data_IF_592828455929
#
_entry.id   IF_592828455929
#
_cell.length_a   1.000
_cell.length_b   1.000
_cell.length_c   1.000
_cell.angle_alpha   90.00
_cell.angle_beta   90.00
_cell.angle_gamma   90.00
#
_symmetry.space_group_name_H-M   'P 1'
#
loop_
_entity.id
_entity.type
_entity.pdbx_description
1 polymer ?
#
# COMPACT_ATOMS: atom_id res chain seq x y z
N UNK A 1 -15.63 24.17 -9.36
CA UNK A 1 -16.98 23.37 -9.82
C UNK A 1 -16.24 21.91 -8.88
N UNK A 2 -16.61 21.69 -8.12
CA UNK A 2 -15.96 20.56 -6.96
C UNK A 2 -16.99 18.95 -7.65
N UNK A 3 -16.40 18.63 -8.40
CA UNK A 3 -17.10 17.01 -8.53
C UNK A 3 -17.07 16.06 -7.67
N UNK A 4 -18.10 16.11 -6.67
CA UNK A 4 -18.24 14.63 -5.51
C UNK A 4 -18.10 13.23 -6.37
N UNK A 5 -16.77 12.94 -7.04
CA UNK A 5 -16.80 11.77 -7.98
C UNK A 5 -16.93 10.64 -6.82
N UNK A 6 -16.63 10.41 -5.96
CA UNK A 6 -16.67 9.77 -4.32
C UNK A 6 -18.52 9.64 -3.91
N UNK A 7 -19.42 8.23 -3.97
CA UNK A 7 -20.55 8.30 -4.02
C UNK A 7 -20.72 7.79 -2.33
N UNK A 8 -20.88 9.11 -1.50
CA UNK A 8 -20.75 9.19 0.01
C UNK A 8 -22.03 7.96 0.87
N UNK A 9 -22.58 7.30 -0.07
CA UNK A 9 -24.21 7.04 0.67
C UNK A 9 -24.56 5.16 0.48
N UNK A 10 -23.20 4.75 -0.05
CA UNK A 10 -23.89 3.09 -0.65
C UNK A 10 -22.75 2.26 -0.70
N UNK A 11 -21.98 1.70 0.37
CA UNK A 11 -21.28 0.35 0.07
C UNK A 11 -21.72 -0.64 -1.06
N UNK A 12 -21.29 -0.61 -1.72
CA UNK A 12 -21.34 -1.97 -2.46
C UNK A 12 -19.88 -3.20 -2.05
N UNK A 13 -20.15 -3.20 -1.11
CA UNK A 13 -18.61 -4.59 -1.01
C UNK A 13 -19.21 -5.64 -0.03
N UNK A 14 -19.10 -6.90 -0.65
CA UNK A 14 -19.94 -7.64 -0.61
C UNK A 14 -18.96 -8.79 0.56
N UNK A 15 -17.69 -8.32 1.35
CA UNK A 15 -16.68 -9.09 2.18
C UNK A 15 -17.58 -8.81 3.33
N UNK A 16 -17.66 -9.68 4.45
CA UNK A 16 -18.10 -10.01 5.45
C UNK A 16 -17.44 -9.03 6.32
N UNK A 17 -15.71 -8.65 6.38
CA UNK A 17 -15.49 -7.76 6.99
C UNK A 17 -14.55 -6.65 5.54
N UNK A 18 -14.27 -5.02 5.88
CA UNK A 18 -13.73 -4.42 5.16
C UNK A 18 -13.16 -3.06 5.88
N UNK A 19 -12.85 -2.19 5.19
CA UNK A 19 -12.17 -0.86 6.39
C UNK A 19 -12.93 0.17 5.42
N UNK A 20 -13.18 1.31 6.51
CA UNK A 20 -13.77 2.57 6.54
C UNK A 20 -12.15 3.23 6.82
N UNK A 21 -11.49 4.45 5.68
CA UNK A 21 -10.42 4.67 5.54
C UNK A 21 -11.07 6.77 5.75
N UNK A 22 -10.35 7.40 6.66
CA UNK A 22 -10.76 8.43 6.97
C UNK A 22 -8.80 9.72 6.98
N UNK A 23 -9.66 10.31 6.01
CA UNK A 23 -8.19 11.33 5.45
C UNK A 23 -7.77 12.25 6.55
N UNK A 24 -6.72 13.08 6.60
CA UNK A 24 -6.69 13.60 7.00
C UNK A 24 -7.37 14.61 6.64
N UNK A 25 -7.30 16.00 7.62
CA UNK A 25 -8.10 17.27 7.08
C UNK A 25 -7.29 17.91 6.20
N UNK A 26 -7.80 17.95 4.43
CA UNK A 26 -7.25 18.47 3.57
C UNK A 26 -5.72 17.75 2.60
N UNK A 27 -5.63 16.77 2.92
CA UNK A 27 -5.17 15.28 2.59
C UNK A 27 -6.04 13.92 2.03
N UNK A 28 -8.09 14.20 1.79
CA UNK A 28 -8.26 13.73 0.94
C UNK A 28 -8.41 13.50 -0.94
N UNK A 29 -8.77 13.08 -1.16
CA UNK A 29 -8.63 12.76 -2.63
C UNK A 29 -10.10 13.59 -3.70
N UNK A 30 -10.62 14.17 -2.83
CA UNK A 30 -11.29 15.84 -3.23
C UNK A 30 -9.97 16.84 -2.95
N UNK A 31 -9.25 17.21 -2.60
CA UNK A 31 -8.40 18.19 -2.08
C UNK A 31 -6.79 17.81 -2.61
N UNK A 32 -6.54 16.60 -2.90
CA UNK A 32 -4.95 16.20 -3.97
C UNK A 32 -5.43 15.78 -4.98
N UNK A 33 -5.01 16.05 -6.24
CA UNK A 33 -5.39 15.93 -7.20
C UNK A 33 -4.17 14.53 -7.36
N UNK A 34 -3.05 15.01 -7.14
CA UNK A 34 -2.01 13.51 -7.30
C UNK A 34 -2.87 11.95 -6.50
N UNK A 35 -3.01 12.23 -5.50
CA UNK A 35 -3.77 11.00 -4.57
C UNK A 35 -5.11 10.69 -5.55
N UNK A 36 -5.92 11.37 -6.31
CA UNK A 36 -6.76 11.02 -6.99
C UNK A 36 -6.88 10.52 -8.15
N UNK A 37 -5.52 10.74 -8.83
CA UNK A 37 -4.47 10.19 -10.29
C UNK A 37 -4.38 8.94 -9.48
N UNK A 38 -3.67 8.39 -8.63
CA UNK A 38 -3.34 6.94 -7.69
C UNK A 38 -4.44 6.51 -8.03
N UNK A 39 -5.50 6.57 -7.38
CA UNK A 39 -6.81 5.94 -7.25
C UNK A 39 -7.45 5.69 -8.60
N UNK A 40 -7.46 6.41 -9.48
CA UNK A 40 -7.69 6.44 -11.00
C UNK A 40 -6.87 5.48 -11.72
N UNK A 41 -5.60 5.90 -11.59
CA UNK A 41 -4.79 4.68 -12.04
C UNK A 41 -5.03 3.23 -11.82
N UNK A 42 -5.30 3.08 -10.35
CA UNK A 42 -5.59 1.64 -9.64
C UNK A 42 -7.06 1.07 -10.08
N UNK A 43 -7.51 2.20 -10.10
CA UNK A 43 -9.00 1.93 -10.78
C UNK A 43 -9.11 1.40 -12.43
N UNK A 44 -8.01 1.54 -13.17
CA UNK A 44 -8.43 1.19 -14.55
C UNK A 44 -7.37 0.23 -14.69
N UNK A 45 -6.07 0.27 -14.10
CA UNK A 45 -5.08 -1.11 -13.94
C UNK A 45 -5.26 -2.32 -13.33
N UNK A 46 -6.48 -2.37 -12.49
CA UNK A 46 -6.73 -3.08 -11.97
C UNK A 46 -8.09 -4.34 -12.35
N UNK A 47 -7.71 -5.17 -12.64
CA UNK A 47 -9.05 -5.97 -13.19
C UNK A 47 -10.20 -6.87 -12.45
N UNK A 48 -10.27 -5.63 -11.10
CA UNK A 48 -10.98 -6.17 -10.38
C UNK A 48 -12.38 -5.79 -10.41
N UNK A 49 -13.49 -6.68 -9.99
CA UNK A 49 -15.20 -6.27 -10.76
C UNK A 49 -15.24 -4.74 -10.17
N UNK A 50 -14.76 -4.20 -9.02
CA UNK A 50 -15.35 -3.05 -7.96
C UNK A 50 -14.18 -1.96 -7.99
N UNK A 51 -14.86 -0.59 -8.35
CA UNK A 51 -13.66 0.56 -8.49
C UNK A 51 -13.76 1.04 -6.84
N UNK A 52 -12.64 1.57 -6.78
CA UNK A 52 -12.13 1.94 -4.98
C UNK A 52 -13.06 3.17 -5.01
N UNK A 53 -12.84 4.01 -6.11
CA UNK A 53 -13.49 5.66 -6.22
C UNK A 53 -15.06 5.49 -5.90
N UNK A 54 -15.89 4.17 -6.69
CA UNK A 54 -17.17 3.99 -6.21
C UNK A 54 -17.50 3.57 -4.49
N UNK A 55 -16.48 3.23 -3.84
CA UNK A 55 -16.68 2.64 -2.51
C UNK A 55 -16.22 3.36 -1.41
N UNK A 56 -15.61 4.72 -1.87
CA UNK A 56 -15.23 5.23 -0.97
C UNK A 56 -16.40 6.18 -0.22
N UNK A 57 -15.97 5.98 1.41
CA UNK A 57 -14.66 5.65 2.12
C UNK A 57 -14.22 4.09 2.34
N UNK A 58 -15.19 3.61 1.81
CA UNK A 58 -14.64 1.87 2.24
C UNK A 58 -13.98 1.32 0.76
N UNK A 59 -13.32 0.22 1.93
CA UNK A 59 -12.28 -0.60 0.61
C UNK A 59 -12.34 -1.75 1.46
N UNK A 60 -11.96 -2.86 0.23
CA UNK A 60 -11.59 -3.99 0.95
C UNK A 60 -10.15 -4.09 1.37
N UNK A 61 -10.04 -5.40 2.08
CA UNK A 61 -8.19 -5.41 2.55
C UNK A 61 -7.42 -5.59 1.18
N UNK A 62 -7.66 -6.41 0.12
CA UNK A 62 -7.06 -6.03 -1.45
C UNK A 62 -6.64 -4.73 -1.67
N UNK A 63 -7.62 -3.68 -1.89
CA UNK A 63 -7.72 -2.49 -2.35
C UNK A 63 -7.16 -1.70 -1.29
N UNK A 64 -7.05 -1.83 -0.09
CA UNK A 64 -6.84 -0.86 1.01
C UNK A 64 -4.91 -0.75 0.96
N UNK A 65 -4.76 -2.24 0.57
CA UNK A 65 -3.15 -2.67 0.61
C UNK A 65 -2.38 -2.40 -1.04
N UNK A 66 -3.08 -2.31 -1.73
CA UNK A 66 -3.06 -1.55 -3.22
C UNK A 66 -2.56 -0.49 -2.74
N UNK A 67 -3.80 0.76 -2.51
CA UNK A 67 -3.54 1.70 -2.20
C UNK A 67 -2.43 2.29 -1.55
N UNK A 68 -1.85 1.62 0.00
CA UNK A 68 -1.33 2.05 0.79
C UNK A 68 0.44 1.61 0.35
N UNK A 69 0.38 0.71 -0.78
CA UNK A 69 1.79 0.50 -1.12
C UNK A 69 2.25 1.53 -2.43
N UNK A 70 1.18 1.89 -3.18
CA UNK A 70 0.92 3.27 -4.09
C UNK A 70 1.28 4.77 -3.12
N UNK A 71 0.91 4.73 -2.01
CA UNK A 71 0.79 5.70 -1.30
C UNK A 71 2.30 5.96 -0.79
N UNK A 72 3.13 4.82 -0.10
CA UNK A 72 4.36 4.36 -0.15
C UNK A 72 5.19 4.85 -1.03
N UNK A 73 5.08 4.45 -1.93
CA UNK A 73 5.71 4.29 -3.51
C UNK A 73 5.81 5.97 -3.80
N UNK A 74 4.88 6.84 -3.98
CA UNK A 74 4.49 7.82 -3.98
C UNK A 74 5.15 9.46 -3.14
N UNK A 75 4.90 9.31 -1.94
CA UNK A 75 5.05 9.90 -0.72
C UNK A 75 5.83 9.84 0.13
N UNK A 76 6.79 8.40 0.42
CA UNK A 76 7.60 8.40 0.80
C UNK A 76 6.82 7.19 2.07
N UNK A 77 6.37 8.68 3.04
CA UNK A 77 5.47 7.99 4.03
C UNK A 77 4.25 9.06 3.83
N UNK A 78 3.30 8.43 4.30
CA UNK A 78 2.13 8.79 4.32
C UNK A 78 1.18 8.45 5.40
N UNK A 79 0.14 9.45 6.15
CA UNK A 79 -0.09 9.25 7.65
C UNK A 79 -2.20 9.64 6.99
N UNK A 80 -3.10 8.64 7.38
CA UNK A 80 -4.41 8.57 7.65
C UNK A 80 -4.48 9.07 9.12
N UNK A 81 -6.03 9.63 9.19
CA UNK A 81 -6.29 10.04 10.34
C UNK A 81 -7.04 8.57 10.75
N UNK A 82 -7.62 8.07 9.77
CA UNK A 82 -8.13 6.57 10.66
C UNK A 82 -8.31 5.74 9.93
N UNK A 83 -8.37 4.59 10.50
CA UNK A 83 -8.55 3.15 9.41
C UNK A 83 -8.80 2.00 10.53
N UNK A 84 -10.19 2.07 10.17
CA UNK A 84 -10.97 1.32 11.01
C UNK A 84 -11.52 -0.14 10.01
N UNK A 85 -11.61 -1.19 11.01
CA UNK A 85 -12.50 -2.33 10.58
C UNK A 85 -13.99 -1.62 10.25
N UNK A 86 -14.74 -2.09 9.52
CA UNK A 86 -15.97 -2.04 9.01
C UNK A 86 -16.82 -3.69 8.91
N UNK A 87 -17.76 -3.48 9.01
CA UNK A 87 -19.04 -5.11 8.45
C UNK A 87 -20.18 -4.24 8.14
N UNK A 88 -21.27 -5.65 7.41
CA UNK A 88 -22.17 -4.52 6.83
C UNK A 88 -23.31 -5.08 8.29
N UNK A 89 -23.74 -4.33 8.61
CA UNK A 89 -25.24 -4.60 9.45
C UNK A 89 -26.33 -4.26 8.55
N UNK A 90 -27.21 -5.34 8.22
CA UNK A 90 -28.20 -5.30 7.67
C UNK A 90 -28.24 -4.20 5.91
N UNK A 91 -28.26 -2.68 6.20
CA UNK A 91 -27.67 -2.27 5.11
C UNK A 91 -26.92 -0.80 5.46
N UNK A 92 -26.46 -0.48 6.22
CA UNK A 92 -25.93 0.09 7.16
C UNK A 92 -24.61 -0.95 7.70
N UNK A 93 -22.99 0.43 7.33
CA UNK A 93 -21.77 0.22 7.76
C UNK A 93 -21.60 0.34 9.55
N UNK A 94 -21.20 -0.54 9.79
CA UNK A 94 -20.87 -0.28 11.24
C UNK A 94 -19.43 -0.39 11.85
N UNK A 95 -18.87 0.77 12.14
CA UNK A 95 -17.43 0.70 12.71
C UNK A 95 -17.28 0.74 14.07
N UNK A 96 -18.62 0.96 14.92
CA UNK A 96 -18.44 0.78 16.96
C UNK A 96 -17.81 -0.66 16.91
N UNK A 97 -17.26 -0.62 18.17
CA UNK A 97 -16.61 -1.98 18.73
C UNK A 97 -15.73 -2.48 17.81
N UNK A 98 -15.58 -2.28 16.69
CA UNK A 98 -14.27 -2.95 15.67
C UNK A 98 -13.12 -2.26 15.67
N UNK A 99 -12.04 -3.30 15.81
CA UNK A 99 -10.52 -2.68 15.53
C UNK A 99 -10.01 -1.56 14.58
N UNK A 100 -9.64 -0.33 15.55
CA UNK A 100 -9.04 0.46 14.39
C UNK A 100 -7.53 0.92 14.94
N UNK A 101 -7.14 2.04 13.58
CA UNK A 101 -5.80 2.58 14.09
C UNK A 101 -5.64 4.25 13.81
N UNK A 102 -5.57 4.89 14.40
CA UNK A 102 -5.45 6.50 14.51
C UNK A 102 -4.30 7.40 15.33
N UNK A 103 -3.51 7.84 14.68
CA UNK A 103 -3.45 8.04 13.24
C UNK A 103 -2.72 6.85 12.68
N UNK A 104 -2.56 6.39 11.21
CA UNK A 104 -2.45 5.20 10.41
C UNK A 104 -1.34 5.80 9.72
N UNK A 105 -0.35 5.14 9.96
CA UNK A 105 1.15 5.55 9.41
C UNK A 105 1.56 4.24 8.34
N UNK A 106 2.00 4.87 7.60
CA UNK A 106 2.87 4.40 6.28
C UNK A 106 3.60 4.69 5.64
N UNK A 107 4.63 4.38 6.59
CA UNK A 107 6.49 4.31 6.61
C UNK A 107 7.11 3.52 5.76
N UNK A 108 8.50 3.95 5.33
CA UNK A 108 8.99 2.69 4.23
C UNK A 108 8.96 1.63 4.87
N UNK A 109 9.22 1.17 5.84
CA UNK A 109 8.75 0.18 6.16
C UNK A 109 7.05 -0.93 6.83
N UNK A 110 6.74 -0.09 6.04
CA UNK A 110 4.77 -0.62 6.02
C UNK A 110 5.59 -1.70 5.20
N UNK A 111 4.30 -2.88 5.76
CA UNK A 111 4.49 -4.45 5.07
C UNK A 111 3.16 -4.68 5.27
N UNK A 112 2.09 -4.91 5.67
CA UNK A 112 0.70 -4.87 6.06
C UNK A 112 -0.30 -4.59 6.81
N UNK A 113 -1.29 -4.14 6.98
CA UNK A 113 -2.17 -3.10 7.91
C UNK A 113 -2.41 -4.15 8.91
N UNK A 114 -2.19 -5.59 8.48
CA UNK A 114 -2.93 -6.01 10.42
C UNK A 114 -1.68 -5.58 11.48
N UNK A 115 -0.23 -5.70 10.81
CA UNK A 115 0.60 -4.79 12.08
C UNK A 115 0.15 -3.75 12.72
N UNK A 116 -0.30 -2.42 12.00
CA UNK A 116 -0.66 -1.00 12.40
C UNK A 116 -2.09 -1.51 13.69
N UNK A 117 -3.30 -2.87 12.93
CA UNK A 117 -4.43 -3.11 13.91
C UNK A 117 -4.17 -4.11 15.09
N UNK A 118 -3.06 -4.54 15.20
CA UNK A 118 -2.74 -5.68 16.22
C UNK A 118 -2.35 -4.89 17.01
N UNK A 119 -1.54 -3.67 16.98
CA UNK A 119 -0.60 -2.95 17.38
C UNK A 119 -1.75 -1.97 18.30
N UNK A 120 -2.51 -1.63 17.67
CA UNK A 120 -3.66 -0.61 18.20
C UNK A 120 -4.45 -1.42 19.30
N UNK A 121 -5.02 -2.64 18.88
CA UNK A 121 -5.76 -3.29 19.99
C UNK A 121 -5.47 -3.68 21.04
N UNK A 122 -3.90 -4.29 20.90
CA UNK A 122 -2.71 -4.08 22.48
C UNK A 122 -2.35 -3.08 22.94
N UNK A 123 -2.76 -1.77 22.67
CA UNK A 123 -2.02 -0.88 23.29
C UNK A 123 -2.96 0.29 23.58
N UNK A 124 -4.21 0.42 22.81
CA UNK A 124 -4.94 1.41 23.37
C UNK A 124 -6.05 1.02 24.34
N UNK A 125 -6.46 2.18 24.83
CA UNK A 125 -7.19 2.10 26.06
C UNK A 125 -8.85 1.49 25.58
N UNK A 126 -9.31 1.94 24.53
CA UNK A 126 -10.49 1.94 23.96
C UNK A 126 -10.89 0.47 23.84
N UNK A 127 -9.25 -0.69 23.90
CA UNK A 127 -9.47 -1.90 24.04
C UNK A 127 -9.05 -2.79 24.96
N UNK A 128 -9.00 -2.14 26.26
CA UNK A 128 -8.62 -2.61 27.96
C UNK A 128 -9.72 -3.23 28.48
N UNK A 129 -10.67 -3.28 27.80
CA UNK A 129 -11.36 -4.14 28.50
C UNK A 129 -11.75 -5.88 28.14
N UNK A 130 -11.64 -5.68 27.02
CA UNK A 130 -11.10 -7.09 26.67
C UNK A 130 -9.94 -7.79 26.69
N UNK A 131 -9.76 -8.88 27.48
CA UNK A 131 -8.84 -9.96 27.90
C UNK A 131 -7.86 -10.42 26.44
N UNK A 132 -6.94 -10.32 26.41
CA UNK A 132 -5.61 -10.60 25.72
C UNK A 132 -6.43 -12.01 24.77
N UNK A 133 -6.87 -12.76 25.30
CA UNK A 133 -7.57 -13.67 24.95
C UNK A 133 -8.40 -13.59 23.78
N UNK A 134 -9.36 -13.12 23.91
CA UNK A 134 -10.67 -12.16 23.07
C UNK A 134 -10.05 -11.50 21.78
N UNK A 135 -9.10 -10.84 22.32
CA UNK A 135 -8.21 -10.00 21.28
C UNK A 135 -7.69 -10.77 20.60
N UNK A 136 -6.96 -12.03 20.48
CA UNK A 136 -6.05 -12.66 19.74
C UNK A 136 -7.11 -13.50 19.20
N UNK A 137 -8.01 -13.84 19.82
CA UNK A 137 -9.84 -15.12 19.19
C UNK A 137 -9.88 -14.31 17.97
N UNK A 138 -10.72 -12.65 18.04
CA UNK A 138 -10.39 -11.76 17.14
C UNK A 138 -10.00 -11.78 16.15
N UNK A 139 -8.82 -11.48 16.32
CA UNK A 139 -7.79 -11.48 14.60
C UNK A 139 -7.62 -12.94 13.96
N UNK A 140 -7.68 -14.15 14.80
CA UNK A 140 -7.35 -15.33 14.39
C UNK A 140 -8.66 -16.24 13.53
N UNK A 141 -9.93 -15.65 14.38
CA UNK A 141 -10.91 -16.28 13.71
C UNK A 141 -11.97 -15.32 12.99
N UNK A 142 -11.70 -14.06 12.89
CA UNK A 142 -12.74 -12.94 11.81
C UNK A 142 -11.82 -12.43 11.34
N UNK A 143 -10.71 -11.32 11.56
CA UNK A 143 -9.90 -10.67 10.46
C UNK A 143 -9.21 -11.16 9.80
N UNK A 144 -8.34 -12.57 10.29
CA UNK A 144 -7.38 -13.12 9.29
C UNK A 144 -7.98 -14.20 8.41
N UNK A 145 -9.02 -14.86 8.47
CA UNK A 145 -9.65 -15.33 7.23
C UNK A 145 -10.05 -14.66 6.21
N UNK A 146 -10.89 -13.28 6.46
CA UNK A 146 -11.35 -12.86 5.59
C UNK A 146 -10.11 -11.72 4.86
N UNK A 147 -9.17 -11.80 5.55
CA UNK A 147 -7.97 -10.89 4.82
C UNK A 147 -7.26 -11.62 3.92
N UNK A 148 -6.68 -12.89 4.45
CA UNK A 148 -6.56 -13.97 3.61
C UNK A 148 -7.01 -14.18 2.51
N UNK A 149 -8.40 -14.11 2.53
CA UNK A 149 -9.18 -14.52 1.48
C UNK A 149 -8.91 -13.58 0.33
N UNK A 150 -9.34 -12.37 1.02
CA UNK A 150 -8.99 -10.79 0.16
C UNK A 150 -7.77 -10.87 -0.68
N UNK A 151 -7.04 -11.00 0.11
CA UNK A 151 -5.51 -10.93 -0.60
C UNK A 151 -4.82 -12.35 -1.30
N UNK A 152 -5.71 -13.59 -1.03
CA UNK A 152 -5.31 -15.03 -2.26
C UNK A 152 -4.97 -15.63 -1.12
N UNK A 153 -3.84 -15.14 0.12
CA UNK A 153 -2.85 -15.60 0.50
C UNK A 153 -2.83 -16.96 1.08
N UNK A 154 -1.54 -17.54 1.72
CA UNK A 154 -1.19 -18.76 2.46
C UNK A 154 -1.48 -18.23 3.72
N UNK A 155 -1.43 -19.37 4.48
CA UNK A 155 -1.66 -19.11 6.42
C UNK A 155 -0.34 -18.94 6.88
N UNK A 156 0.52 -19.27 6.22
CA UNK A 156 2.10 -18.89 6.70
C UNK A 156 2.41 -17.25 6.17
N UNK A 157 1.77 -16.68 5.51
CA UNK A 157 2.12 -15.24 4.84
C UNK A 157 1.30 -14.39 5.60
N UNK A 158 0.60 -14.91 7.15
CA UNK A 158 -0.26 -14.22 8.22
C UNK A 158 1.00 -13.94 9.25
N UNK A 159 1.10 -12.60 9.67
CA UNK A 159 1.71 -12.07 11.12
C UNK A 159 0.70 -12.84 12.36
N UNK A 160 2.13 -13.39 12.97
CA UNK A 160 1.91 -14.09 14.17
C UNK A 160 0.97 -13.17 15.30
N UNK A 161 0.01 -13.38 15.80
CA UNK A 161 -0.49 -12.69 16.92
C UNK A 161 0.62 -12.64 18.33
N UNK A 162 1.39 -11.40 18.49
CA UNK A 162 2.29 -11.36 19.23
C UNK A 162 1.86 -12.09 20.94
N UNK A 163 2.98 -12.09 21.43
CA UNK A 163 2.10 -13.04 23.19
C UNK A 163 1.73 -12.12 24.12
N UNK A 164 1.44 -12.56 24.69
CA UNK A 164 0.80 -11.19 26.03
C UNK A 164 2.32 -10.55 26.88
N UNK A 165 2.39 -9.98 26.46
CA UNK A 165 3.33 -8.98 26.95
C UNK A 165 4.61 -8.82 26.27
N UNK A 166 4.25 -9.32 24.77
CA UNK A 166 5.24 -9.18 23.69
C UNK A 166 4.83 -7.72 23.05
N UNK A 167 5.84 -6.24 23.19
CA UNK A 167 5.49 -5.61 22.47
C UNK A 167 6.04 -5.75 20.95
N UNK A 168 5.42 -5.45 19.88
CA UNK A 168 5.68 -5.53 18.73
C UNK A 168 6.47 -4.46 18.39
N UNK A 169 8.17 -4.77 17.85
CA UNK A 169 9.32 -3.83 17.67
C UNK A 169 8.99 -2.96 16.40
N UNK A 170 7.24 -2.47 16.08
CA UNK A 170 7.92 -1.49 15.37
C UNK A 170 7.96 -0.34 16.03
N UNK A 171 9.12 0.35 15.17
CA UNK A 171 9.78 1.72 15.76
C UNK A 171 8.15 2.94 16.27
N UNK A 172 8.05 3.18 17.64
CA UNK A 172 7.45 4.32 18.08
C UNK A 172 7.19 5.15 16.69
N UNK A 173 5.71 5.94 17.05
CA UNK A 173 5.26 7.02 16.13
C UNK A 173 6.25 8.14 16.22
N UNK A 174 7.74 8.12 15.17
CA UNK A 174 8.53 9.90 15.18
C UNK A 174 7.16 10.52 14.77
N UNK A 175 7.04 11.57 16.14
CA UNK A 175 6.11 12.39 15.81
C UNK A 175 7.14 13.57 14.93
N UNK A 176 5.87 13.76 13.63
CA UNK A 176 6.65 14.49 12.90
C UNK A 176 6.24 15.85 13.63
N UNK A 177 7.65 16.51 13.73
CA UNK A 177 8.00 17.66 14.05
C UNK A 177 7.08 18.58 13.48
N UNK A 178 6.93 19.38 15.04
CA UNK A 178 5.77 20.41 14.54
C UNK A 178 5.91 22.13 13.71
N UNK A 179 5.56 22.06 12.68
CA UNK A 179 5.55 23.49 12.09
C UNK A 179 5.56 24.19 12.83
N UNK A 180 6.73 25.53 12.69
CA UNK A 180 6.75 26.60 13.33
C UNK A 180 5.64 27.49 12.52
N UNK A 181 4.82 27.65 13.47
CA UNK A 181 3.56 29.06 12.85
C UNK A 181 4.06 29.95 13.38
N UNK A 182 4.23 31.08 12.91
CA UNK A 182 4.72 32.57 13.52
C UNK A 182 4.21 33.02 14.09
N UNK A 183 4.93 33.70 15.29
CA UNK A 183 4.77 35.17 15.66
C UNK A 183 4.08 35.62 16.53
N UNK A 184 3.27 35.38 17.98
CA UNK A 184 3.58 37.07 18.54
C UNK A 184 4.23 37.12 20.13
N UNK A 185 5.12 37.89 19.95
CA UNK A 185 5.94 38.67 21.23
C UNK A 185 4.96 38.72 22.17
N UNK A 186 5.13 39.45 23.88
CA UNK A 186 6.30 39.37 24.38
C UNK A 186 5.88 39.31 25.97
N UNK A 187 6.93 38.48 26.49
CA UNK A 187 7.03 38.78 28.08
C UNK A 187 8.40 38.54 28.66
N UNK A 188 8.69 39.45 29.52
CA UNK A 188 9.95 39.27 30.50
C UNK A 188 11.13 39.55 30.19
N UNK A 189 11.96 40.30 31.43
CA UNK A 189 13.32 40.76 31.04
C UNK A 189 13.81 39.40 32.14
N UNK A 190 15.40 38.92 31.44
CA UNK A 190 16.77 38.92 31.75
C UNK A 190 17.23 38.92 33.48
N UNK A 191 18.04 37.81 33.75
CA UNK A 191 19.46 38.31 33.44
C UNK A 191 20.40 36.63 33.23
N UNK A 192 20.65 36.54 32.17
CA UNK A 192 22.26 36.43 31.70
C UNK A 192 23.09 35.50 32.50
N UNK A 193 23.87 34.33 32.77
CA UNK A 193 25.20 34.09 32.64
C UNK A 193 25.22 33.47 31.37
N UNK A 194 26.55 34.11 30.51
CA UNK A 194 27.36 33.41 29.39
C UNK A 194 28.85 32.80 29.37
N UNK A 195 28.97 31.83 29.03
CA UNK A 195 30.36 31.08 28.31
C UNK A 195 30.32 29.57 29.53
N UNK A 196 30.21 28.80 28.48
CA UNK A 196 32.02 27.73 28.46
C UNK A 196 31.72 27.31 26.97
N UNK A 197 33.17 27.69 26.62
CA UNK A 197 33.84 26.60 25.15
C UNK A 197 33.34 25.29 24.91
N UNK A 198 33.48 25.13 23.40
CA UNK A 198 33.81 23.58 23.56
C UNK A 198 33.81 23.38 22.03
N UNK A 199 35.06 22.38 22.14
CA UNK A 199 35.82 22.28 21.19
C UNK A 199 36.15 21.62 19.90
N UNK A 200 36.26 22.46 18.81
CA UNK A 200 36.20 22.32 17.49
C UNK A 200 36.80 20.86 16.87
N UNK A 201 37.81 20.10 17.57
CA UNK A 201 38.14 18.70 17.35
C UNK A 201 37.02 17.66 17.24
N UNK A 202 35.27 18.10 17.79
CA UNK A 202 34.47 17.17 17.86
C UNK A 202 33.92 17.33 16.26
N UNK A 203 34.04 18.29 15.91
CA UNK A 203 32.88 18.50 14.90
C UNK A 203 33.74 17.90 13.31
N UNK A 204 35.00 17.70 12.95
CA UNK A 204 35.95 17.46 12.14
C UNK A 204 35.73 15.39 12.18
N UNK A 205 35.69 14.98 13.73
CA UNK A 205 34.98 13.75 13.64
C UNK A 205 34.27 13.10 12.99
N UNK A 206 32.59 14.18 13.07
CA UNK A 206 31.00 13.99 12.04
C UNK A 206 31.14 13.78 10.92
N UNK A 207 32.08 14.94 10.55
CA UNK A 207 31.96 14.85 9.09
C UNK A 207 32.75 14.01 8.26
N UNK A 208 33.62 13.78 8.88
CA UNK A 208 34.63 11.90 8.48
C UNK A 208 33.48 10.68 8.10
N UNK A 209 32.75 10.84 9.26
CA UNK A 209 31.59 9.23 9.55
C UNK A 209 30.73 9.48 8.34
N UNK A 210 30.10 11.23 8.43
CA UNK A 210 29.09 10.72 7.54
C UNK A 210 29.35 10.75 6.02
N UNK A 211 30.67 11.29 5.30
CA UNK A 211 31.01 11.37 4.44
C UNK A 211 31.22 9.99 3.52
N UNK A 212 31.64 9.00 4.68
CA UNK A 212 31.99 7.16 4.75
C UNK A 212 30.96 6.55 4.37
N UNK A 213 29.47 6.86 4.83
CA UNK A 213 28.34 6.77 4.65
C UNK A 213 27.83 6.73 3.37
N UNK A 214 28.48 7.76 3.08
CA UNK A 214 27.41 8.61 1.30
C UNK A 214 28.35 7.81 0.52
N UNK A 215 29.67 7.36 0.77
CA UNK A 215 29.92 6.53 -0.76
C UNK A 215 29.76 5.11 -0.21
N UNK A 216 29.10 4.19 0.41
CA UNK A 216 28.77 2.95 0.39
C UNK A 216 27.43 3.37 0.01
N UNK A 217 26.41 4.00 0.13
CA UNK A 217 25.38 4.25 -0.49
C UNK A 217 25.05 4.04 -2.39
N UNK A 218 26.19 5.24 -2.33
CA UNK A 218 26.31 4.87 -4.33
C UNK A 218 27.05 3.84 -4.53
N UNK A 219 27.79 3.41 -3.70
CA UNK A 219 27.94 1.87 -4.52
C UNK A 219 27.11 0.90 -4.70
N UNK A 220 25.88 0.65 -3.41
CA UNK A 220 24.72 0.18 -3.58
C UNK A 220 23.97 0.29 -4.55
N UNK A 221 23.38 1.65 -4.89
CA UNK A 221 22.76 1.93 -5.35
C UNK A 221 23.06 1.47 -7.12
N UNK A 222 24.53 2.13 -7.42
CA UNK A 222 25.14 1.24 -8.68
C UNK A 222 25.13 -0.17 -8.86
N UNK A 223 25.28 -0.69 -7.59
CA UNK A 223 25.16 -2.44 -8.22
C UNK A 223 23.58 -3.09 -8.05
N UNK A 224 22.86 -1.79 -7.35
CA UNK A 224 21.04 -2.39 -7.64
C UNK A 224 20.64 -1.93 -9.14
N UNK A 225 21.41 -0.62 -9.48
CA UNK A 225 21.01 -0.45 -10.78
C UNK A 225 21.67 -1.25 -12.11
N UNK A 226 22.76 -1.77 -11.79
CA UNK A 226 23.14 -2.56 -12.24
C UNK A 226 22.71 -4.28 -12.30
N UNK A 227 22.43 -4.61 -11.88
CA UNK A 227 21.47 -5.71 -11.22
C UNK A 227 20.30 -6.01 -11.78
N UNK A 228 19.69 -4.36 -11.82
CA UNK A 228 18.53 -4.40 -12.18
C UNK A 228 18.06 -4.07 -13.53
N UNK A 229 19.36 -3.41 -14.52
CA UNK A 229 19.47 -3.23 -16.04
C UNK A 229 19.72 -4.93 -16.76
N UNK A 230 20.85 -6.08 -16.05
CA UNK A 230 20.70 -6.96 -16.46
C UNK A 230 19.24 -8.16 -16.15
N UNK A 231 18.51 -7.65 -15.29
CA UNK A 231 17.54 -8.44 -14.87
C UNK A 231 16.44 -8.23 -16.28
N UNK A 232 16.27 -6.23 -16.59
CA UNK A 232 15.63 -5.98 -17.48
C UNK A 232 15.81 -6.31 -19.04
N UNK A 233 17.05 -6.68 -19.01
CA UNK A 233 17.85 -7.54 -20.23
C UNK A 233 17.39 -8.78 -20.26
N UNK A 234 17.24 -9.06 -19.43
CA UNK A 234 16.79 -10.87 -19.46
C UNK A 234 15.09 -11.02 -19.66
N UNK A 235 14.43 -9.92 -19.60
CA UNK A 235 12.66 -9.85 -19.30
C UNK A 235 12.69 -9.50 -20.85
N UNK A 236 13.33 -8.22 -21.42
CA UNK A 236 12.97 -7.74 -22.87
C UNK A 236 13.64 -9.11 -23.67
N UNK A 237 14.44 -10.13 -23.05
CA UNK A 237 15.08 -10.79 -24.39
C UNK A 237 13.95 -11.68 -24.49
N UNK A 238 13.64 -12.26 -23.23
CA UNK A 238 12.19 -13.69 -23.13
C UNK A 238 11.00 -12.65 -23.84
N UNK A 239 10.62 -12.10 -24.03
CA UNK A 239 9.39 -10.99 -24.10
C UNK A 239 9.37 -11.30 -26.00
N UNK A 240 11.05 -10.97 -25.81
CA UNK A 240 11.09 -10.77 -28.00
C UNK A 240 10.98 -12.06 -28.16
N UNK A 241 11.63 -12.81 -27.53
CA UNK A 241 11.53 -14.70 -28.29
C UNK A 241 10.10 -14.92 -28.14
N UNK A 242 8.96 -14.83 -27.02
CA UNK A 242 8.03 -15.00 -27.43
C UNK A 242 6.69 -14.51 -28.43
N UNK A 243 7.46 -13.03 -28.78
CA UNK A 243 6.56 -12.41 -29.61
C UNK A 243 6.75 -13.07 -31.32
N UNK A 244 8.26 -13.26 -31.28
CA UNK A 244 9.08 -14.06 -32.34
C UNK A 244 8.15 -15.70 -32.56
N UNK A 245 8.16 -16.47 -32.03
CA UNK A 245 7.35 -18.02 -31.96
C UNK A 245 6.00 -17.36 -31.59
N UNK A 246 5.26 -16.52 -31.24
CA UNK A 246 3.54 -16.07 -31.58
C UNK A 246 3.85 -15.77 -33.00
N UNK A 247 4.66 -14.88 -33.42
CA UNK A 247 4.37 -14.59 -34.72
C UNK A 247 4.16 -15.66 -35.87
N UNK A 248 5.54 -16.67 -35.40
CA UNK A 248 5.52 -17.65 -36.37
C UNK A 248 4.76 -18.89 -36.21
N UNK A 249 3.89 -18.52 -35.34
CA UNK A 249 2.54 -20.14 -35.14
C UNK A 249 1.87 -19.43 -35.62
N UNK A 250 1.48 -17.98 -35.72
CA UNK A 250 0.42 -17.11 -36.75
C UNK A 250 0.24 -17.56 -37.83
N UNK A 251 2.09 -17.17 -38.88
CA UNK A 251 1.93 -17.53 -39.73
C UNK A 251 1.99 -19.11 -40.54
N UNK A 252 2.40 -19.97 -39.47
CA UNK A 252 2.09 -21.62 -39.85
C UNK A 252 0.58 -21.94 -39.66
N UNK A 253 -0.22 -21.16 -38.65
CA UNK A 253 -1.57 -21.33 -39.14
C UNK A 253 -2.52 -21.14 -39.95
N UNK A 254 -1.80 -19.71 -40.40
CA UNK A 254 -2.08 -18.73 -41.79
C UNK A 254 -2.29 -19.57 -43.44
N UNK A 255 -0.37 -20.35 -43.34
CA UNK A 255 -0.72 -20.65 -44.22
C UNK A 255 -1.08 -22.81 -44.26
N UNK A 256 -1.20 -22.77 -42.99
CA UNK A 256 -1.98 -24.01 -43.17
C UNK A 256 -3.93 -23.61 -43.57
N UNK A 257 -4.38 -23.10 -43.05
CA UNK A 257 -5.73 -22.15 -43.72
C UNK A 257 -5.74 -22.57 -44.46
N UNK A 258 -4.76 -21.52 -45.35
CA UNK A 258 -4.38 -21.57 -47.00
C UNK A 258 -4.76 -22.73 -47.67
N UNK A 259 -3.78 -23.77 -47.32
CA UNK A 259 -3.39 -25.28 -47.61
C UNK A 259 -5.06 -26.01 -47.67
N UNK A 260 -5.56 -25.89 -46.58
CA UNK A 260 -7.22 -26.44 -46.51
C UNK A 260 -8.48 -25.71 -47.31
N UNK A 261 -7.63 -24.50 -47.40
CA UNK A 261 -8.79 -24.17 -48.60
C UNK A 261 -8.65 -24.79 -49.99
N UNK A 262 -7.39 -24.71 -50.41
CA UNK A 262 -7.40 -24.74 -51.48
C UNK A 262 -7.12 -26.06 -52.03
N UNK A 263 -6.96 -27.09 -50.93
CA UNK A 263 -7.76 -28.81 -50.73
C UNK A 263 -9.32 -28.61 -50.67
N UNK A 264 -10.20 -28.03 -50.40
CA UNK A 264 -11.08 -27.97 -50.67
C UNK A 264 -11.91 -27.71 -51.67
N UNK A 265 -11.44 -26.29 -52.30
CA UNK A 265 -11.28 -26.37 -53.97
C UNK A 265 -10.97 -27.27 -54.60
N UNK A 266 -10.34 -27.57 -54.55
CA UNK A 266 -9.66 -28.69 -55.45
C UNK A 266 -10.72 -29.75 -55.55
N UNK A 267 -10.98 -30.52 -54.26
CA UNK A 267 -11.66 -31.62 -54.31
C UNK A 267 -13.63 -31.20 -54.71
N UNK A 268 -13.75 -30.37 -54.32
CA UNK A 268 -15.32 -29.56 -55.07
C UNK A 268 -14.99 -29.57 -56.28
N UNK A 269 -13.87 -28.75 -57.29
CA UNK A 269 -13.76 -28.90 -58.82
C UNK A 269 -13.53 -29.99 -58.87
N UNK A 270 -13.30 -30.86 -58.81
CA UNK A 270 -13.01 -32.41 -59.14
C UNK A 270 -14.82 -33.61 -58.97
N UNK A 271 -15.11 -32.99 -58.29
CA UNK A 271 -16.83 -33.85 -57.88
C UNK A 271 -17.70 -33.14 -58.48
N UNK A 272 -17.47 -31.89 -59.11
CA UNK A 272 -18.39 -31.55 -60.77
C UNK A 272 -17.66 -31.50 -62.03
N UNK A 273 -16.58 -32.26 -62.42
CA UNK A 273 -16.79 -33.17 -63.77
C UNK A 273 -16.72 -34.48 -63.27
#
# INVERSE_FOLDING_TARGET
MAFSLFNKGRCTITDDLFLEITWEDGRGPEDDSELLAIIDVLDHSSGYSQRISKNFPYLTFQQAELLFRELKQMYGQFQLKKVAIAHLEGKSVVTEGEVYASPFLITEDYENLLLPLIQSILTRSEFANYSYQEKREYFENQIYPVYKQSMGLSDSSLPIFPAEGETMAVSQPNRLPPVPNARNQTDVTAPVSQKRSTSLKKFYLFLGVLGVLSVINIICVFFAFAQLSNQSEKVNFLYQEQKILNLSFQQKMKLMYLAVISYLLITRAKKKT
#
